data_IF_166829776092
#
_entry.id   IF_166829776092
#
_cell.length_a   1.000
_cell.length_b   1.000
_cell.length_c   1.000
_cell.angle_alpha   90.00
_cell.angle_beta   90.00
_cell.angle_gamma   90.00
#
_symmetry.space_group_name_H-M   'P 1'
#
loop_
_entity.id
_entity.type
_entity.pdbx_description
1 polymer ?
#
# COMPACT_ATOMS: atom_id res chain seq x y z
N UNK A 1 -3.83 -19.53 6.02
CA UNK A 1 -3.34 -18.33 6.12
C UNK A 1 -2.48 -16.90 5.20
N UNK A 2 -1.56 -16.69 5.89
CA UNK A 2 -1.35 -15.34 5.47
C UNK A 2 0.27 -15.24 5.02
N UNK A 3 0.38 -13.69 4.65
CA UNK A 3 2.37 -14.15 4.26
C UNK A 3 2.24 -12.80 4.25
N UNK A 4 3.68 -12.40 4.56
CA UNK A 4 3.72 -10.54 4.05
C UNK A 4 5.23 -10.87 4.25
N UNK A 5 6.00 -10.22 3.18
CA UNK A 5 7.72 -9.82 2.83
C UNK A 5 7.76 -8.58 3.06
N UNK A 6 9.11 -7.84 3.33
CA UNK A 6 9.40 -6.70 3.60
C UNK A 6 10.88 -6.32 2.68
N UNK A 7 11.13 -5.37 2.12
CA UNK A 7 12.39 -4.83 1.65
C UNK A 7 12.89 -3.74 2.69
N UNK A 8 14.01 -3.61 3.04
CA UNK A 8 14.63 -2.40 3.84
C UNK A 8 15.21 -1.44 2.99
N UNK A 9 14.67 -0.18 2.62
CA UNK A 9 15.58 0.76 1.65
C UNK A 9 15.71 2.32 1.93
N UNK A 10 16.14 3.15 1.91
CA UNK A 10 16.65 4.28 1.98
C UNK A 10 17.71 3.92 3.70
N UNK A 11 18.36 3.44 3.81
CA UNK A 11 19.42 2.67 4.47
C UNK A 11 18.71 1.97 6.21
N UNK A 12 17.55 1.90 6.24
CA UNK A 12 16.81 1.25 7.30
C UNK A 12 15.55 2.09 7.15
N UNK A 13 15.48 3.44 7.24
CA UNK A 13 14.66 4.23 7.53
C UNK A 13 13.12 3.93 6.72
N UNK A 14 12.86 3.20 5.78
CA UNK A 14 11.60 2.71 5.32
C UNK A 14 11.85 1.12 4.71
N UNK A 15 10.74 0.88 5.23
CA UNK A 15 10.39 -0.60 4.62
C UNK A 15 9.38 -0.67 3.73
N UNK A 16 9.44 -1.64 2.49
CA UNK A 16 8.85 -1.75 1.46
C UNK A 16 8.08 -2.79 1.76
N UNK A 17 7.00 -3.20 2.18
CA UNK A 17 5.75 -4.49 2.27
C UNK A 17 5.23 -5.06 1.04
N UNK A 18 5.83 -5.97 1.47
CA UNK A 18 5.50 -6.84 -0.18
C UNK A 18 3.46 -7.27 0.10
N UNK A 19 2.91 -7.55 -1.13
CA UNK A 19 1.50 -7.76 -1.04
C UNK A 19 1.24 -8.81 -0.13
N UNK A 20 0.12 -8.90 0.73
CA UNK A 20 -0.18 -9.45 1.73
C UNK A 20 -0.43 -10.92 0.68
N UNK A 21 -0.52 -12.22 1.19
CA UNK A 21 -1.43 -12.82 0.44
C UNK A 21 -2.01 -14.22 1.72
N UNK A 22 -3.41 -13.19 1.67
CA UNK A 22 -4.55 -14.42 2.11
C UNK A 22 -5.04 -15.05 2.03
N UNK A 23 -5.39 -16.17 1.94
CA UNK A 23 -6.37 -17.35 1.69
C UNK A 23 -7.74 -16.52 2.05
N UNK A 24 -8.26 -16.62 0.77
CA UNK A 24 -9.98 -16.41 0.80
C UNK A 24 -10.52 -16.60 1.60
N UNK A 25 -10.66 -18.05 2.34
CA UNK A 25 -11.78 -18.13 3.82
C UNK A 25 -11.24 -17.75 5.15
N UNK A 26 -10.16 -17.00 4.60
CA UNK A 26 -9.55 -16.41 5.88
C UNK A 26 -9.55 -14.86 6.11
N UNK A 27 -10.35 -14.23 4.33
CA UNK A 27 -9.86 -12.70 4.52
C UNK A 27 -10.88 -11.69 5.34
N UNK A 28 -11.50 -12.79 6.11
CA UNK A 28 -12.67 -11.88 6.38
C UNK A 28 -12.38 -11.70 8.52
N UNK A 29 -11.64 -12.61 8.07
CA UNK A 29 -11.22 -12.87 9.76
C UNK A 29 -10.01 -12.02 10.32
N UNK A 30 -9.76 -11.11 9.91
CA UNK A 30 -8.65 -10.55 10.19
C UNK A 30 -7.68 -10.48 10.53
N UNK A 31 -7.03 -11.64 9.80
CA UNK A 31 -5.90 -11.90 9.44
C UNK A 31 -4.60 -10.81 8.73
N UNK A 32 -5.33 -10.22 7.85
CA UNK A 32 -4.70 -9.54 6.95
C UNK A 32 -3.98 -8.52 7.94
N UNK A 33 -5.04 -7.84 8.36
CA UNK A 33 -4.63 -6.22 9.77
C UNK A 33 -3.78 -7.43 10.45
N UNK A 34 -3.85 -8.79 11.01
CA UNK A 34 -2.73 -8.85 12.53
C UNK A 34 -1.74 -9.52 11.30
N UNK A 35 -1.58 -9.71 10.27
CA UNK A 35 -0.12 -9.95 9.54
C UNK A 35 0.33 -8.11 9.21
N UNK A 36 -0.24 -7.20 8.90
CA UNK A 36 0.11 -5.80 8.97
C UNK A 36 0.64 -5.04 10.24
N UNK A 37 -0.29 -5.51 11.41
CA UNK A 37 0.43 -5.09 12.24
C UNK A 37 1.58 -5.70 13.44
N UNK A 38 1.39 -7.01 13.11
CA UNK A 38 2.68 -7.68 13.37
C UNK A 38 4.25 -6.99 12.64
N UNK A 39 3.98 -6.93 11.27
CA UNK A 39 5.06 -6.37 10.34
C UNK A 39 5.55 -4.86 11.21
N UNK A 40 4.46 -4.26 11.31
CA UNK A 40 4.31 -2.47 11.64
C UNK A 40 4.94 -2.76 13.25
N UNK A 41 4.69 -3.62 13.93
CA UNK A 41 5.29 -3.92 15.40
C UNK A 41 7.05 -4.10 15.02
N UNK A 42 7.08 -5.20 14.70
CA UNK A 42 8.62 -5.09 13.89
C UNK A 42 9.64 -4.46 13.47
N UNK A 43 9.04 -3.39 12.71
CA UNK A 43 9.93 -2.44 12.06
C UNK A 43 9.69 -0.94 12.99
N UNK A 44 9.00 -0.73 13.86
CA UNK A 44 9.28 0.02 14.88
C UNK A 44 10.11 -0.37 16.07
N UNK A 45 10.07 -1.69 15.98
CA UNK A 45 10.91 -2.25 16.58
C UNK A 45 12.91 -1.91 16.32
N UNK A 46 12.70 -1.90 15.01
CA UNK A 46 13.95 -1.53 14.39
C UNK A 46 14.61 -0.27 13.85
N UNK A 47 13.68 0.68 14.87
CA UNK A 47 13.96 2.02 14.33
C UNK A 47 12.96 2.40 12.82
N UNK A 48 12.58 1.75 12.05
CA UNK A 48 12.12 2.13 10.73
C UNK A 48 10.75 3.04 11.05
N UNK A 49 11.30 4.01 9.82
CA UNK A 49 9.62 5.88 10.37
C UNK A 49 8.88 5.26 9.58
N UNK A 50 8.86 4.40 8.31
CA UNK A 50 7.74 4.42 7.53
C UNK A 50 7.78 2.94 6.50
N UNK A 51 6.80 2.25 6.56
CA UNK A 51 6.16 1.24 5.53
C UNK A 51 5.71 2.34 4.56
N UNK A 52 6.12 1.45 2.66
CA UNK A 52 5.27 1.93 1.84
C UNK A 52 5.41 0.76 1.05
N UNK A 53 3.97 0.68 0.23
CA UNK A 53 3.52 -0.52 0.23
C UNK A 53 2.88 0.19 -1.51
N UNK A 54 2.45 -1.07 -2.62
CA UNK A 54 2.12 -1.29 -3.48
C UNK A 54 0.65 -1.94 -3.62
N UNK A 55 -0.50 -0.95 -3.85
CA UNK A 55 -1.69 -1.17 -4.03
C UNK A 55 -2.11 -1.06 -5.62
N UNK A 56 -1.94 -2.59 -6.35
CA UNK A 56 -2.50 -2.86 -7.58
C UNK A 56 -3.89 -2.52 -7.72
N UNK A 57 -4.44 -1.85 -8.94
CA UNK A 57 -5.72 -2.17 -9.46
C UNK A 57 -5.73 -2.97 -10.19
N UNK A 58 -5.87 -4.30 -9.53
CA UNK A 58 -5.91 -5.49 -11.12
C UNK A 58 -7.28 -5.15 -11.49
N UNK A 59 -8.47 -5.10 -10.95
CA UNK A 59 -10.08 -5.06 -11.03
C UNK A 59 -10.38 -3.69 -11.94
N UNK A 60 -9.80 -2.90 -11.79
CA UNK A 60 -10.01 -1.44 -12.37
C UNK A 60 -10.94 -1.04 -10.99
N UNK A 61 -11.27 -1.67 -10.36
CA UNK A 61 -11.84 -1.10 -9.25
C UNK A 61 -11.46 0.70 -8.49
N UNK A 62 -10.76 1.54 -8.77
CA UNK A 62 -10.49 2.50 -8.61
C UNK A 62 -10.73 3.50 -9.54
N UNK A 63 -10.81 5.06 -9.16
CA UNK A 63 -11.25 5.71 -10.44
C UNK A 63 -9.54 6.43 -11.16
N UNK A 64 -8.16 5.77 -10.89
CA UNK A 64 -7.32 5.94 -11.23
C UNK A 64 -6.68 5.14 -12.84
N UNK A 65 -7.73 3.73 -12.14
CA UNK A 65 -7.45 3.07 -14.24
C UNK A 65 -8.19 3.73 -15.01
N UNK A 66 -7.43 3.38 -16.32
CA UNK A 66 -7.92 3.37 -17.62
C UNK A 66 -7.73 4.70 -17.49
N UNK A 67 -7.07 5.42 -17.66
CA UNK A 67 -6.89 7.37 -17.79
C UNK A 67 -5.02 7.12 -18.13
N UNK A 68 -5.58 8.35 -18.46
CA UNK A 68 -4.07 9.09 -18.46
C UNK A 68 -3.29 10.01 -17.16
N UNK A 69 -2.82 9.42 -17.02
CA UNK A 69 -2.28 10.34 -15.16
C UNK A 69 -0.98 11.04 -15.38
N UNK A 70 -0.50 11.04 -16.76
CA UNK A 70 0.42 12.14 -16.60
C UNK A 70 0.14 13.50 -16.84
N UNK A 71 -1.18 13.99 -17.49
CA UNK A 71 -1.44 15.31 -17.51
C UNK A 71 -1.69 16.38 -15.96
N UNK A 72 -2.29 15.45 -14.90
CA UNK A 72 -2.17 16.19 -13.81
C UNK A 72 -1.89 15.28 -12.66
N UNK A 73 -1.02 14.41 -12.50
CA UNK A 73 -0.79 13.07 -11.68
C UNK A 73 -0.84 13.46 -10.44
N UNK A 74 -0.43 14.64 -9.64
CA UNK A 74 -0.58 15.52 -8.17
C UNK A 74 -1.99 15.75 -8.03
N UNK A 75 -3.22 15.61 -9.04
CA UNK A 75 -4.66 15.71 -8.51
C UNK A 75 -4.55 14.55 -8.91
N UNK A 76 -4.92 13.44 -9.41
CA UNK A 76 -4.74 12.07 -9.38
C UNK A 76 -4.64 11.71 -8.05
N UNK A 77 -3.78 11.58 -7.85
CA UNK A 77 -2.59 11.24 -6.62
C UNK A 77 -3.72 11.85 -5.30
N UNK A 78 -4.07 12.77 -5.38
CA UNK A 78 -5.33 13.75 -4.41
C UNK A 78 -5.89 12.95 -3.89
N UNK A 79 -6.87 12.24 -5.34
CA UNK A 79 -8.21 12.18 -5.50
C UNK A 79 -8.26 10.71 -5.47
N UNK A 80 -6.98 9.63 -5.11
CA UNK A 80 -7.14 8.03 -5.53
C UNK A 80 -8.44 7.77 -4.36
N UNK A 81 -9.09 7.31 -5.13
CA UNK A 81 -9.88 6.22 -3.99
C UNK A 81 -10.58 5.01 -4.71
N UNK A 82 -11.15 4.00 -4.17
CA UNK A 82 -11.41 2.69 -4.84
C UNK A 82 -11.87 1.69 -3.34
N UNK A 83 -11.88 0.98 -4.04
CA UNK A 83 -12.56 -0.51 -2.70
C UNK A 83 -11.34 -0.91 -2.68
N UNK A 84 -11.23 -2.43 -2.36
CA UNK A 84 -10.09 -3.25 -2.15
C UNK A 84 -9.13 -3.35 -3.43
N UNK A 85 -7.71 -3.55 -3.61
CA UNK A 85 -6.95 -3.33 -1.95
C UNK A 85 -7.11 -2.49 -1.12
N UNK A 86 -7.12 -0.91 -1.81
CA UNK A 86 -7.05 0.53 -1.42
C UNK A 86 -7.81 0.62 -0.39
N UNK A 87 -9.17 0.39 0.33
CA UNK A 87 -9.74 0.87 0.90
C UNK A 87 -9.67 0.34 2.37
N UNK A 88 -8.93 -1.20 1.79
CA UNK A 88 -8.44 -1.89 2.81
C UNK A 88 -7.18 -1.22 3.78
N UNK A 89 -6.04 -0.64 2.94
CA UNK A 89 -4.72 -0.31 3.61
C UNK A 89 -5.55 1.26 4.22
N UNK A 90 -6.21 1.64 3.33
CA UNK A 90 -7.15 3.10 4.08
C UNK A 90 -7.28 3.00 5.46
N UNK A 91 -8.16 1.96 5.94
CA UNK A 91 -9.01 1.72 7.30
C UNK A 91 -7.27 1.12 7.99
N UNK A 92 -6.66 0.90 7.49
CA UNK A 92 -5.14 0.03 8.46
C UNK A 92 -4.29 1.77 8.44
N UNK A 93 -4.64 2.59 8.23
CA UNK A 93 -3.98 4.06 8.01
C UNK A 93 -2.98 4.47 7.53
N UNK A 94 -2.73 3.72 5.89
CA UNK A 94 -2.07 3.69 5.35
C UNK A 94 -2.87 5.26 4.35
N UNK A 95 -1.93 5.85 3.82
CA UNK A 95 -2.59 7.07 2.37
C UNK A 95 -2.04 7.30 1.61
N UNK A 96 -2.55 7.35 0.16
CA UNK A 96 -2.08 7.49 -0.81
C UNK A 96 -0.33 8.57 -0.78
N UNK A 97 0.36 7.97 -1.34
CA UNK A 97 1.76 8.70 -1.42
C UNK A 97 2.43 9.15 -3.10
N UNK A 98 1.86 8.23 -4.26
CA UNK A 98 2.06 8.41 -5.09
C UNK A 98 1.41 7.25 -6.33
N UNK A 99 1.73 7.59 -7.36
CA UNK A 99 1.09 6.62 -8.55
C UNK A 99 2.22 6.52 -9.36
N UNK A 100 2.00 4.95 -9.82
CA UNK A 100 3.08 5.23 -10.99
C UNK A 100 2.50 4.60 -12.15
N UNK A 101 2.04 5.46 -13.23
CA UNK A 101 1.47 5.30 -14.69
C UNK A 101 2.16 4.00 -15.23
N UNK A 102 0.95 3.20 -15.50
CA UNK A 102 1.05 2.15 -16.47
C UNK A 102 2.35 0.73 -16.33
N UNK A 103 2.54 0.89 -14.47
CA UNK A 103 3.17 -0.09 -14.13
C UNK A 103 2.83 -1.28 -14.16
N UNK A 104 1.97 -1.94 -13.87
CA UNK A 104 1.15 -2.88 -14.40
C UNK A 104 0.75 -3.34 -16.10
N UNK A 105 1.08 -2.36 -16.81
CA UNK A 105 0.51 -2.34 -18.38
C UNK A 105 -0.19 -1.30 -18.57
N UNK A 106 -0.57 -0.82 -19.59
CA UNK A 106 -0.99 0.72 -20.53
C UNK A 106 -2.66 0.62 -19.56
N UNK A 107 -2.10 1.65 -18.45
CA UNK A 107 -3.65 2.35 -18.02
C UNK A 107 -3.97 1.33 -16.57
N UNK A 108 -3.11 0.74 -16.07
CA UNK A 108 -3.04 0.04 -15.04
C UNK A 108 -1.54 0.70 -14.08
N UNK A 109 -2.38 1.75 -13.38
CA UNK A 109 -1.12 1.86 -12.52
C UNK A 109 -1.25 1.11 -10.99
N UNK A 110 0.57 1.35 -10.51
CA UNK A 110 0.80 1.05 -9.04
C UNK A 110 0.21 2.41 -8.41
N UNK A 111 -0.94 2.22 -7.21
CA UNK A 111 -0.59 2.85 -6.23
C UNK A 111 0.06 2.80 -5.18
N UNK A 112 1.38 4.08 -4.68
CA UNK A 112 2.07 4.00 -3.68
C UNK A 112 1.32 4.53 -2.46
N UNK A 113 1.73 3.72 -1.40
CA UNK A 113 1.13 4.05 -0.20
C UNK A 113 1.98 4.40 1.02
N UNK A 114 1.80 4.64 2.32
CA UNK A 114 2.73 5.06 3.37
C UNK A 114 1.82 5.38 4.67
N UNK A 115 2.50 4.87 5.22
CA UNK A 115 2.32 4.93 6.98
C UNK A 115 3.20 5.28 7.42
N UNK A 116 3.59 6.61 8.68
CA UNK A 116 4.20 6.59 9.63
C UNK A 116 4.13 5.46 11.05
N UNK A 117 5.00 4.82 11.14
CA UNK A 117 5.15 4.08 12.24
C UNK A 117 5.98 4.25 13.42
N UNK A 118 6.84 5.08 13.78
CA UNK A 118 7.61 5.51 14.62
C UNK A 118 7.00 7.26 14.41
N UNK A 119 6.81 8.04 15.96
CA UNK A 119 6.08 9.34 16.33
C UNK A 119 7.45 9.85 15.67
N UNK A 120 6.93 11.25 15.28
CA UNK A 120 7.95 12.59 15.04
C UNK A 120 8.75 12.90 16.11
N UNK A 121 9.75 12.59 15.91
CA UNK A 121 11.25 13.41 17.02
C UNK A 121 11.09 14.70 17.02
#
# INVERSE_FOLDING_TARGET
LGWAGRISVYGGHVWEMHPLLVDPLFQRRGIGRLLVETLEKRAREQGVLTIILGADDETGATNVSGIDLYPDIARHIAAATGAHPLGLYRKLGYVVSGLIPDANGPGRPDIVMAKRIAGPK
#
